data_IF_011985970077
#
_entry.id   IF_011985970077
#
_cell.length_a   1.000
_cell.length_b   1.000
_cell.length_c   1.000
_cell.angle_alpha   90.00
_cell.angle_beta   90.00
_cell.angle_gamma   90.00
#
_symmetry.space_group_name_H-M   'P 1'
#
loop_
_entity.id
_entity.type
_entity.pdbx_description
1 polymer ?
#
# COMPACT_ATOMS: atom_id res chain seq x y z
N UNK A 1 -57.58 3.58 7.56
CA UNK A 1 -58.59 4.78 7.76
C UNK A 1 -59.52 4.15 9.08
N UNK A 2 -60.38 3.11 9.08
CA UNK A 2 -61.43 2.80 9.89
C UNK A 2 -60.66 2.53 11.47
N UNK A 3 -59.79 1.60 11.10
CA UNK A 3 -59.37 1.03 12.26
C UNK A 3 -58.97 1.97 13.74
N UNK A 4 -57.99 2.93 13.20
CA UNK A 4 -57.43 4.25 14.03
C UNK A 4 -58.49 5.03 14.47
N UNK A 5 -59.85 5.37 13.51
CA UNK A 5 -60.25 5.81 14.17
C UNK A 5 -61.78 5.28 15.34
N UNK A 6 -62.02 4.12 15.38
CA UNK A 6 -62.46 3.35 15.70
C UNK A 6 -61.44 2.93 17.41
N UNK A 7 -60.39 3.04 17.82
CA UNK A 7 -59.34 3.39 18.89
C UNK A 7 -59.73 4.47 19.45
N UNK A 8 -59.27 5.32 18.46
CA UNK A 8 -59.44 6.82 19.20
C UNK A 8 -61.16 7.75 19.79
N UNK A 9 -62.16 6.91 18.92
CA UNK A 9 -63.59 6.92 19.37
C UNK A 9 -63.43 6.27 21.03
N UNK A 10 -63.02 5.08 20.62
CA UNK A 10 -62.76 4.13 21.66
C UNK A 10 -62.30 4.74 23.38
N UNK A 11 -61.28 5.39 23.11
CA UNK A 11 -60.56 6.27 24.17
C UNK A 11 -61.04 7.22 24.67
N UNK A 12 -61.49 8.33 23.57
CA UNK A 12 -62.75 9.24 23.92
C UNK A 12 -63.62 8.88 24.67
N UNK A 13 -64.68 7.81 24.48
CA UNK A 13 -65.76 7.12 24.91
C UNK A 13 -65.72 6.87 26.50
N UNK A 14 -64.40 5.93 26.94
CA UNK A 14 -64.34 5.49 27.59
C UNK A 14 -63.89 6.46 29.04
N UNK A 15 -63.26 7.39 28.40
CA UNK A 15 -62.07 8.23 29.63
C UNK A 15 -62.34 9.41 29.56
N UNK A 16 -63.37 10.03 28.97
CA UNK A 16 -64.06 11.80 28.71
C UNK A 16 -62.89 12.75 28.48
N UNK A 17 -62.71 13.93 28.84
CA UNK A 17 -62.05 14.74 28.40
C UNK A 17 -60.62 14.19 28.94
N UNK A 18 -60.10 13.24 29.89
CA UNK A 18 -58.95 12.53 29.56
C UNK A 18 -58.48 12.38 28.97
N UNK A 19 -59.03 11.12 28.21
CA UNK A 19 -58.65 10.91 26.61
C UNK A 19 -58.46 11.56 25.41
N UNK A 20 -58.84 12.81 25.62
CA UNK A 20 -58.11 13.67 24.67
C UNK A 20 -56.71 14.30 25.34
N UNK A 21 -56.85 14.61 25.91
CA UNK A 21 -54.92 14.97 26.60
C UNK A 21 -54.66 13.53 26.84
N UNK A 22 -54.60 12.28 26.77
CA UNK A 22 -53.38 11.40 26.25
C UNK A 22 -53.90 11.43 25.07
N UNK A 23 -54.43 11.65 24.27
CA UNK A 23 -54.01 11.58 22.49
C UNK A 23 -53.33 12.69 22.60
N UNK A 24 -53.34 13.72 22.85
CA UNK A 24 -52.33 14.66 22.58
C UNK A 24 -51.03 14.64 22.92
N UNK A 25 -50.96 13.36 24.21
CA UNK A 25 -49.49 13.39 24.86
C UNK A 25 -48.67 12.30 23.67
N UNK A 26 -49.75 11.22 23.24
CA UNK A 26 -49.31 10.40 22.43
C UNK A 26 -48.84 10.95 21.33
N UNK A 27 -49.93 11.87 20.44
CA UNK A 27 -48.99 12.38 19.37
C UNK A 27 -47.86 13.87 19.73
N UNK A 28 -47.78 14.04 20.56
CA UNK A 28 -46.97 15.31 20.66
C UNK A 28 -45.69 14.22 20.57
N UNK A 29 -45.55 12.98 21.70
CA UNK A 29 -44.42 11.85 21.70
C UNK A 29 -43.77 11.57 20.68
N UNK A 30 -44.88 11.54 19.54
CA UNK A 30 -44.38 10.63 18.02
C UNK A 30 -44.27 11.77 17.22
N UNK A 31 -44.46 13.21 17.50
CA UNK A 31 -43.71 13.76 16.23
C UNK A 31 -42.40 14.27 17.46
N UNK A 32 -42.21 14.33 18.16
CA UNK A 32 -40.85 14.09 18.92
C UNK A 32 -39.67 13.40 18.70
N UNK A 33 -40.81 12.20 18.84
CA UNK A 33 -39.69 11.03 18.11
C UNK A 33 -39.23 10.68 16.69
N UNK A 34 -40.21 11.28 15.82
CA UNK A 34 -40.00 11.15 14.49
C UNK A 34 -38.81 12.61 14.23
N UNK A 35 -39.06 13.63 14.87
CA UNK A 35 -37.79 14.60 14.59
C UNK A 35 -36.73 14.15 15.07
N UNK A 36 -36.97 13.18 15.89
CA UNK A 36 -35.34 12.65 16.85
C UNK A 36 -34.96 11.90 15.56
N UNK A 37 -35.54 10.90 14.89
CA UNK A 37 -34.75 10.09 14.28
C UNK A 37 -34.58 10.35 12.73
N UNK A 38 -35.36 12.10 12.33
CA UNK A 38 -35.44 12.89 11.17
C UNK A 38 -33.58 12.98 11.15
N UNK A 39 -33.93 13.98 12.60
CA UNK A 39 -32.45 14.56 12.70
C UNK A 39 -31.15 13.75 12.85
N UNK A 40 -31.40 12.39 13.70
CA UNK A 40 -30.47 11.75 12.93
C UNK A 40 -30.17 10.71 12.13
N UNK A 41 -31.03 10.75 10.93
CA UNK A 41 -30.90 9.68 9.90
C UNK A 41 -30.33 11.09 8.72
N UNK A 42 -31.11 12.65 9.25
CA UNK A 42 -30.11 13.60 8.15
C UNK A 42 -28.71 13.78 8.53
N UNK A 43 -28.49 13.56 9.95
CA UNK A 43 -27.08 13.75 10.15
C UNK A 43 -26.03 12.76 10.10
N UNK A 44 -26.66 11.62 9.63
CA UNK A 44 -25.95 10.46 9.59
C UNK A 44 -25.79 10.24 8.14
N UNK A 45 -26.57 10.90 7.33
CA UNK A 45 -26.91 11.21 5.92
C UNK A 45 -25.91 12.03 5.25
N UNK A 46 -25.88 12.97 5.94
CA UNK A 46 -24.95 14.66 5.78
C UNK A 46 -22.91 14.20 5.69
N UNK A 47 -23.04 13.16 7.26
CA UNK A 47 -21.99 12.61 7.47
C UNK A 47 -21.30 11.80 6.53
N UNK A 48 -22.55 10.73 6.19
CA UNK A 48 -21.84 9.88 5.10
C UNK A 48 -21.29 10.89 3.53
N UNK A 49 -22.64 11.84 3.22
CA UNK A 49 -22.49 12.55 2.27
C UNK A 49 -21.24 13.47 2.24
N UNK A 50 -20.42 13.91 3.01
CA UNK A 50 -19.18 14.56 3.93
C UNK A 50 -18.24 13.41 3.32
N UNK A 51 -18.25 12.48 4.29
CA UNK A 51 -17.08 11.65 3.51
C UNK A 51 -16.95 10.94 2.29
N UNK A 52 -18.09 11.04 1.61
CA UNK A 52 -17.94 10.80 0.01
C UNK A 52 -17.76 11.66 -1.12
N UNK A 53 -18.21 13.03 -0.02
CA UNK A 53 -17.41 14.55 -0.85
C UNK A 53 -15.84 14.59 -0.82
N UNK A 54 -16.18 14.14 0.60
CA UNK A 54 -14.19 13.94 0.81
C UNK A 54 -13.48 13.10 -0.05
N UNK A 55 -14.11 11.96 0.08
CA UNK A 55 -13.44 10.69 -0.75
C UNK A 55 -13.41 11.26 -2.57
N UNK A 56 -14.66 12.15 -2.86
CA UNK A 56 -14.32 12.93 -4.15
C UNK A 56 -13.48 13.84 -4.64
N UNK A 57 -12.92 14.55 -3.70
CA UNK A 57 -12.22 15.61 -3.78
C UNK A 57 -11.15 15.22 -3.75
N UNK A 58 -10.73 14.02 -3.01
CA UNK A 58 -9.53 13.50 -2.74
C UNK A 58 -9.20 12.77 -4.27
N UNK A 59 -9.44 12.79 -5.15
CA UNK A 59 -9.37 12.04 -6.49
C UNK A 59 -8.72 13.04 -7.52
N UNK A 60 -7.83 12.53 -8.02
CA UNK A 60 -7.18 13.81 -9.02
C UNK A 60 -7.44 12.95 -10.31
N UNK A 61 -8.44 13.94 -10.65
CA UNK A 61 -9.10 13.76 -12.00
C UNK A 61 -7.98 13.40 -13.02
N UNK A 62 -7.67 12.52 -14.24
CA UNK A 62 -6.50 12.60 -14.62
C UNK A 62 -7.05 11.95 -16.46
N UNK A 63 -6.78 12.36 -17.53
CA UNK A 63 -6.85 11.92 -19.07
C UNK A 63 -6.63 10.32 -18.80
N UNK A 64 -7.63 9.27 -19.43
CA UNK A 64 -7.11 7.68 -19.69
C UNK A 64 -6.39 7.57 -20.27
N UNK A 65 -5.63 8.48 -21.37
CA UNK A 65 -4.12 8.30 -21.57
C UNK A 65 -2.81 8.68 -20.23
N UNK A 66 -3.07 9.58 -19.70
CA UNK A 66 -2.24 10.12 -18.94
C UNK A 66 -2.31 8.86 -17.65
N UNK A 67 -3.70 8.36 -17.09
CA UNK A 67 -3.59 7.42 -16.26
C UNK A 67 -2.84 6.42 -16.80
N UNK A 68 -2.88 5.66 -18.45
CA UNK A 68 -2.37 4.17 -18.80
C UNK A 68 -1.19 4.58 -18.79
N UNK A 69 -0.09 5.79 -19.22
CA UNK A 69 0.97 5.76 -19.21
C UNK A 69 1.61 5.83 -17.75
N UNK A 70 1.09 6.81 -16.60
CA UNK A 70 1.14 6.79 -15.14
C UNK A 70 1.38 4.98 -14.72
N UNK A 71 0.17 4.47 -14.73
CA UNK A 71 0.22 3.08 -14.35
C UNK A 71 0.87 1.77 -15.40
N UNK A 72 1.33 1.90 -16.48
CA UNK A 72 2.53 1.27 -17.22
C UNK A 72 3.69 1.82 -16.81
N UNK A 73 4.01 2.81 -16.08
CA UNK A 73 5.41 3.45 -15.43
C UNK A 73 5.69 2.89 -14.53
N UNK A 74 4.88 2.84 -13.38
CA UNK A 74 4.60 2.22 -12.09
C UNK A 74 5.05 1.16 -12.13
N UNK A 75 3.92 0.02 -13.00
CA UNK A 75 4.05 -1.61 -13.60
C UNK A 75 5.55 -1.86 -13.84
N UNK A 76 6.33 -1.18 -14.87
CA UNK A 76 7.39 -1.42 -15.18
C UNK A 76 8.40 -1.56 -13.59
N UNK A 77 8.81 -0.22 -13.26
CA UNK A 77 9.31 -0.26 -12.09
C UNK A 77 9.42 -1.34 -11.36
N UNK A 78 7.89 -1.78 -10.91
CA UNK A 78 7.70 -2.06 -9.69
C UNK A 78 8.29 -3.75 -10.51
N UNK A 79 8.08 -4.35 -11.55
CA UNK A 79 8.25 -5.30 -11.93
C UNK A 79 10.21 -5.43 -12.15
N UNK A 80 10.52 -4.35 -12.67
CA UNK A 80 12.15 -4.27 -12.79
C UNK A 80 12.58 -4.32 -11.15
N UNK A 81 12.81 -4.01 -10.24
CA UNK A 81 12.71 -3.47 -8.56
C UNK A 81 12.19 -4.63 -7.64
N UNK A 82 11.13 -5.80 -8.33
CA UNK A 82 10.89 -6.87 -7.92
C UNK A 82 12.40 -8.32 -8.18
N UNK A 83 12.24 -8.14 -9.14
CA UNK A 83 13.35 -8.87 -9.96
C UNK A 83 14.75 -8.47 -9.16
N UNK A 84 15.18 -7.24 -9.31
CA UNK A 84 16.43 -6.81 -8.82
C UNK A 84 16.13 -7.09 -7.07
N UNK A 85 15.24 -6.92 -6.11
CA UNK A 85 15.49 -7.36 -4.40
C UNK A 85 15.28 -8.85 -5.02
N UNK A 86 14.37 -9.66 -5.22
CA UNK A 86 14.62 -11.00 -5.45
C UNK A 86 16.31 -11.62 -5.68
N UNK A 87 16.64 -11.02 -6.56
CA UNK A 87 18.24 -11.91 -6.75
C UNK A 87 19.48 -11.37 -5.72
N UNK A 88 19.02 -10.13 -5.19
CA UNK A 88 19.72 -9.75 -3.87
C UNK A 88 19.21 -9.97 -2.81
N UNK A 89 18.40 -10.97 -2.88
CA UNK A 89 18.00 -11.31 -1.91
C UNK A 89 18.33 -13.14 -1.69
N UNK A 90 18.55 -13.76 -2.97
CA UNK A 90 18.94 -15.49 -3.12
C UNK A 90 20.49 -14.79 -3.17
N UNK A 91 21.48 -14.01 -3.22
CA UNK A 91 22.78 -13.66 -2.86
C UNK A 91 22.98 -13.67 -2.15
N UNK A 92 22.48 -12.82 -0.94
CA UNK A 92 22.89 -12.55 0.33
C UNK A 92 21.50 -12.44 1.18
N UNK A 93 21.25 -13.70 1.62
CA UNK A 93 19.53 -14.30 1.98
C UNK A 93 19.63 -13.73 3.49
N UNK A 94 18.30 -13.51 4.01
CA UNK A 94 17.55 -13.55 5.65
C UNK A 94 17.67 -14.81 5.47
N UNK A 95 17.63 -15.12 6.92
CA UNK A 95 17.18 -16.62 7.68
C UNK A 95 18.07 -17.53 7.00
N UNK A 96 17.49 -18.64 7.89
CA UNK A 96 18.12 -20.14 7.32
C UNK A 96 18.21 -20.59 5.80
N UNK A 97 19.25 -20.59 5.18
CA UNK A 97 19.89 -21.30 3.51
C UNK A 97 20.11 -21.85 3.76
N UNK A 98 19.87 -23.43 2.79
CA UNK A 98 20.78 -24.56 2.08
C UNK A 98 22.15 -24.08 1.41
N UNK A 99 22.89 -24.71 1.82
CA UNK A 99 24.21 -24.30 0.91
C UNK A 99 24.48 -26.00 0.17
N UNK A 100 24.92 -25.44 -0.71
CA UNK A 100 25.51 -27.06 -1.69
C UNK A 100 26.93 -26.96 -0.79
N UNK A 101 26.94 -28.55 -0.87
CA UNK A 101 28.05 -29.49 0.06
C UNK A 101 29.29 -29.17 -0.50
N UNK A 102 29.55 -29.40 -2.25
CA UNK A 102 30.71 -29.40 -3.33
C UNK A 102 31.17 -27.61 -3.02
N UNK A 103 32.06 -27.36 -2.51
CA UNK A 103 32.71 -26.02 -2.49
C UNK A 103 32.45 -25.55 -3.71
N UNK A 104 33.19 -25.84 -5.15
CA UNK A 104 33.23 -25.29 -6.13
C UNK A 104 31.88 -25.11 -6.97
N UNK A 105 30.90 -26.21 -6.65
CA UNK A 105 29.91 -25.78 -7.10
C UNK A 105 29.15 -25.03 -6.41
N UNK A 106 29.46 -24.63 -5.40
CA UNK A 106 28.72 -23.70 -4.44
C UNK A 106 29.24 -22.11 -5.07
N UNK A 107 30.41 -22.10 -5.44
CA UNK A 107 31.06 -20.89 -5.80
C UNK A 107 30.50 -20.40 -7.27
N UNK A 108 30.37 -21.83 -8.68
CA UNK A 108 29.97 -21.54 -9.01
C UNK A 108 28.39 -20.92 -9.43
N UNK A 109 27.83 -21.67 -8.60
CA UNK A 109 25.83 -21.07 -8.14
C UNK A 109 26.29 -19.54 -7.62
N UNK A 110 26.56 -19.18 -6.66
CA UNK A 110 26.97 -17.78 -6.01
C UNK A 110 27.70 -16.76 -7.07
N UNK A 111 28.31 -16.99 -8.18
CA UNK A 111 28.96 -16.38 -9.04
C UNK A 111 27.87 -15.98 -9.79
N UNK A 112 26.82 -16.95 -10.37
CA UNK A 112 25.82 -16.97 -11.48
C UNK A 112 24.72 -16.16 -10.47
N UNK A 113 24.18 -16.39 -9.12
CA UNK A 113 23.83 -15.20 -9.01
C UNK A 113 24.08 -13.80 -8.87
N UNK A 114 25.48 -13.47 -8.41
CA UNK A 114 25.76 -12.18 -8.67
C UNK A 114 25.50 -11.63 -10.25
N UNK A 115 26.28 -12.64 -11.09
CA UNK A 115 26.16 -11.98 -12.44
C UNK A 115 24.63 -11.80 -12.84
N UNK A 116 23.17 -12.52 -12.64
CA UNK A 116 22.19 -12.09 -12.78
C UNK A 116 21.94 -11.15 -11.99
N UNK A 117 21.89 -10.56 -10.96
CA UNK A 117 21.71 -9.99 -9.85
C UNK A 117 22.12 -8.36 -10.49
N UNK A 118 23.48 -8.29 -10.96
CA UNK A 118 23.96 -6.83 -11.45
C UNK A 118 23.04 -6.94 -13.23
N UNK A 119 22.97 -7.68 -13.86
CA UNK A 119 21.67 -7.84 -14.90
C UNK A 119 20.83 -7.06 -14.93
N UNK A 120 20.07 -7.45 -13.76
CA UNK A 120 18.78 -6.87 -12.73
C UNK A 120 19.21 -5.41 -12.36
N UNK A 121 20.46 -5.09 -11.96
CA UNK A 121 20.81 -3.85 -11.29
C UNK A 121 20.70 -2.48 -12.42
N UNK A 122 20.97 -3.10 -13.75
CA UNK A 122 20.88 -2.38 -14.53
C UNK A 122 20.07 -2.23 -15.42
N UNK A 123 18.89 -3.04 -15.12
CA UNK A 123 17.88 -3.04 -15.95
C UNK A 123 16.69 -1.90 -14.73
N UNK A 124 16.93 -2.02 -13.70
CA UNK A 124 15.95 -1.25 -12.61
C UNK A 124 16.75 -0.07 -12.54
N UNK A 125 17.96 0.22 -13.03
CA UNK A 125 18.71 1.59 -12.96
C UNK A 125 18.16 2.21 -13.97
N UNK A 126 18.30 1.66 -15.20
CA UNK A 126 17.63 2.02 -16.75
C UNK A 126 16.25 2.59 -16.78
N UNK A 127 15.52 1.58 -15.92
CA UNK A 127 13.58 1.58 -15.91
C UNK A 127 13.33 3.14 -14.80
N UNK A 128 14.11 2.97 -14.01
CA UNK A 128 14.41 4.37 -13.15
C UNK A 128 14.27 5.78 -13.69
N UNK A 129 15.86 5.51 -14.38
CA UNK A 129 16.22 6.82 -14.56
C UNK A 129 15.58 7.19 -16.49
N UNK A 130 15.40 6.40 -17.35
CA UNK A 130 14.36 6.58 -18.32
C UNK A 130 13.04 7.41 -17.49
N UNK A 131 12.55 6.96 -16.77
CA UNK A 131 10.76 7.47 -16.44
C UNK A 131 11.50 8.71 -15.16
N UNK A 132 12.33 9.24 -15.03
CA UNK A 132 12.80 9.90 -13.71
C UNK A 132 11.98 11.05 -13.47
N UNK A 133 11.76 11.58 -15.40
CA UNK A 133 10.88 12.99 -15.28
C UNK A 133 9.36 12.93 -15.09
N UNK A 134 8.98 11.96 -15.06
CA UNK A 134 7.41 11.14 -15.29
C UNK A 134 7.15 10.73 -13.77
N UNK A 135 7.99 10.47 -12.81
CA UNK A 135 7.80 9.75 -11.63
C UNK A 135 7.95 11.34 -10.57
N UNK A 136 6.80 11.17 -9.65
CA UNK A 136 6.78 12.11 -8.53
C UNK A 136 8.07 11.91 -7.31
N UNK A 137 8.96 12.52 -7.10
CA UNK A 137 9.76 13.11 -6.94
C UNK A 137 9.83 11.93 -5.31
N UNK A 138 9.35 12.05 -4.55
CA UNK A 138 8.96 11.35 -3.46
C UNK A 138 9.27 9.73 -3.75
N UNK A 139 8.33 9.01 -4.84
CA UNK A 139 8.34 7.51 -5.07
C UNK A 139 9.60 7.56 -5.65
N UNK A 140 10.19 8.35 -6.87
CA UNK A 140 11.57 8.69 -7.61
C UNK A 140 12.81 8.22 -6.42
N UNK A 141 13.01 9.17 -5.47
CA UNK A 141 13.75 8.66 -4.39
C UNK A 141 13.51 7.64 -3.79
N UNK A 142 12.31 7.08 -3.18
CA UNK A 142 12.39 5.86 -2.44
C UNK A 142 12.88 4.62 -3.33
N UNK A 143 12.34 4.75 -4.75
CA UNK A 143 13.40 3.38 -6.18
C UNK A 143 15.01 3.74 -5.40
N UNK A 144 15.48 4.98 -5.96
CA UNK A 144 16.96 5.21 -5.63
C UNK A 144 17.12 4.50 -4.08
N UNK A 145 16.98 4.92 -3.23
CA UNK A 145 17.37 4.50 -1.91
C UNK A 145 17.41 3.15 -2.10
N UNK A 146 16.31 2.30 -2.75
CA UNK A 146 16.50 0.48 -2.16
C UNK A 146 17.53 0.58 -3.61
N UNK A 147 17.52 1.13 -4.81
CA UNK A 147 18.89 0.52 -5.30
C UNK A 147 20.01 1.05 -4.79
N UNK A 148 20.18 2.03 -4.02
CA UNK A 148 21.84 1.98 -3.83
C UNK A 148 21.93 1.18 -2.36
N UNK A 149 21.17 0.43 -2.04
CA UNK A 149 21.13 -0.26 -0.56
C UNK A 149 21.79 -2.25 -1.74
N UNK A 150 21.03 -2.06 -2.32
CA UNK A 150 21.04 -2.91 -3.40
C UNK A 150 22.78 -3.14 -4.09
N UNK A 151 22.80 -1.89 -4.47
CA UNK A 151 24.30 -1.89 -5.12
C UNK A 151 25.19 -2.23 -4.27
N UNK A 152 24.82 -1.66 -2.70
CA UNK A 152 26.29 -1.93 -1.34
C UNK A 152 26.06 -3.69 -1.43
N UNK A 153 25.20 -4.12 -1.77
CA UNK A 153 25.38 -5.46 -1.64
C UNK A 153 25.66 -6.44 -2.54
N UNK A 154 25.79 -5.56 -3.49
CA UNK A 154 26.76 -6.48 -4.98
C UNK A 154 27.69 -5.77 -4.72
N UNK A 155 28.39 -4.49 -4.50
CA UNK A 155 29.73 -4.59 -3.65
C UNK A 155 30.29 -4.88 -2.61
N UNK A 156 29.58 -5.42 -1.23
CA UNK A 156 29.61 -6.40 -0.42
C UNK A 156 30.06 -8.02 -0.92
N UNK A 157 29.40 -8.37 -1.67
CA UNK A 157 29.36 -9.65 -2.71
C UNK A 157 30.79 -9.81 -3.30
N UNK A 158 31.28 -8.25 -4.06
CA UNK A 158 32.61 -8.07 -4.83
C UNK A 158 33.83 -7.88 -4.00
N UNK A 159 33.75 -7.93 -2.81
CA UNK A 159 34.90 -7.90 -1.56
C UNK A 159 35.78 -9.58 -1.39
N UNK A 160 34.95 -10.20 -2.48
CA UNK A 160 35.78 -11.19 -2.53
C UNK A 160 36.71 -11.55 -3.49
N UNK A 161 36.78 -10.35 -4.44
CA UNK A 161 37.92 -10.18 -5.53
C UNK A 161 39.12 -9.10 -5.09
N UNK A 162 38.22 -8.22 -4.22
CA UNK A 162 39.06 -7.30 -4.39
C UNK A 162 40.58 -7.48 -3.95
N UNK A 163 41.61 -7.46 -4.73
CA UNK A 163 43.29 -7.73 -4.08
C UNK A 163 43.70 -7.01 -3.28
N UNK A 164 43.05 -5.33 -2.91
CA UNK A 164 43.89 -4.42 -2.10
C UNK A 164 43.22 -4.82 -0.66
N UNK A 165 42.55 -5.92 -0.48
CA UNK A 165 41.91 -6.38 1.31
C UNK A 165 42.90 -7.35 1.19
N UNK A 166 43.65 -6.79 2.58
CA UNK A 166 44.65 -8.30 2.88
C UNK A 166 43.76 -9.34 4.30
N UNK A 167 42.74 -9.47 3.70
CA UNK A 167 42.16 -10.99 4.46
C UNK A 167 42.52 -12.18 3.78
N UNK A 168 42.02 -13.39 3.99
CA UNK A 168 41.65 -14.13 4.14
C UNK A 168 40.56 -14.52 2.85
N UNK A 169 40.80 -15.36 1.77
CA UNK A 169 39.37 -15.76 0.69
C UNK A 169 39.05 -16.24 1.93
N UNK A 170 38.38 -16.54 2.92
CA UNK A 170 37.51 -17.34 3.91
C UNK A 170 36.65 -16.13 4.30
N UNK A 171 37.49 -14.95 5.00
CA UNK A 171 37.14 -13.53 5.18
C UNK A 171 36.32 -12.75 4.47
N UNK A 172 36.89 -12.71 2.97
CA UNK A 172 35.83 -11.93 2.21
C UNK A 172 35.15 -12.57 1.17
N UNK A 173 35.05 -13.64 1.41
CA UNK A 173 33.77 -14.69 1.01
C UNK A 173 32.67 -14.48 2.29
N UNK A 174 32.70 -14.35 3.62
CA UNK A 174 32.15 -13.77 4.68
C UNK A 174 30.94 -12.70 4.45
N UNK A 175 29.85 -13.09 5.11
CA UNK A 175 28.73 -11.83 5.21
C UNK A 175 28.99 -11.70 6.55
N UNK A 176 28.97 -10.08 7.29
CA UNK A 176 28.63 -9.97 8.75
C UNK A 176 27.05 -9.71 8.29
N UNK A 177 26.69 -9.91 10.18
CA UNK A 177 25.17 -9.37 10.26
C UNK A 177 24.92 -8.30 9.84
N UNK A 178 25.22 -7.19 9.93
CA UNK A 178 24.78 -5.94 9.13
C UNK A 178 24.51 -6.35 7.30
N UNK A 179 25.06 -6.94 7.02
CA UNK A 179 25.31 -7.28 5.36
C UNK A 179 23.74 -7.67 5.27
N UNK A 180 23.50 -8.99 6.10
CA UNK A 180 21.66 -9.27 6.50
C UNK A 180 20.94 -8.75 6.52
N UNK A 181 21.65 -7.81 8.02
CA UNK A 181 19.96 -6.87 8.17
C UNK A 181 19.60 -6.15 7.06
N UNK A 182 21.02 -5.86 6.17
CA UNK A 182 20.43 -4.96 4.91
C UNK A 182 19.75 -5.40 3.92
N UNK A 183 19.44 -6.46 3.58
CA UNK A 183 18.68 -7.48 2.86
C UNK A 183 17.26 -7.35 3.03
N UNK A 184 17.37 -7.53 4.42
CA UNK A 184 16.14 -7.45 5.50
C UNK A 184 15.38 -5.74 5.32
N UNK A 185 16.47 -4.86 5.41
CA UNK A 185 15.99 -3.96 5.21
C UNK A 185 15.43 -3.09 3.90
N UNK A 186 16.16 -3.58 2.68
CA UNK A 186 16.22 -3.88 1.37
C UNK A 186 14.48 -4.06 1.33
N UNK A 187 14.13 -5.58 1.59
CA UNK A 187 13.00 -6.20 1.69
C UNK A 187 11.70 -5.70 2.13
N UNK A 188 12.19 -4.35 3.42
CA UNK A 188 10.69 -3.98 4.06
C UNK A 188 11.08 -2.58 3.69
N UNK A 189 11.80 -2.01 3.31
CA UNK A 189 11.80 -0.75 2.30
C UNK A 189 10.88 -1.11 0.77
N UNK A 190 11.22 -1.74 0.29
CA UNK A 190 10.46 -2.07 -0.94
C UNK A 190 8.55 -2.40 -0.72
N UNK A 191 8.47 -3.28 0.29
CA UNK A 191 7.08 -3.41 0.85
C UNK A 191 6.99 -2.24 0.99
N UNK A 192 7.00 -1.40 2.02
CA UNK A 192 6.54 0.19 1.63
C UNK A 192 6.15 1.02 1.04
N UNK A 193 7.25 0.86 -0.35
CA UNK A 193 7.02 1.46 -1.92
C UNK A 193 5.73 0.96 -2.32
N UNK A 194 6.10 -0.04 -2.38
CA UNK A 194 4.63 -1.01 -3.13
C UNK A 194 3.03 -0.59 -2.47
N UNK A 195 3.17 -0.39 -1.26
CA UNK A 195 2.14 0.69 -0.67
C UNK A 195 1.52 1.52 -0.80
N UNK A 196 2.96 2.44 -1.15
CA UNK A 196 2.47 4.04 -1.22
C UNK A 196 2.17 3.99 -2.71
N UNK A 197 3.05 3.01 -3.83
CA UNK A 197 2.48 2.81 -4.93
C UNK A 197 1.12 2.70 -4.93
N UNK A 198 0.49 1.91 -4.58
CA UNK A 198 -0.95 1.12 -4.19
C UNK A 198 -1.94 2.25 -4.11
N UNK A 199 -1.51 3.09 -2.78
CA UNK A 199 -2.61 3.93 -2.71
C UNK A 199 -2.27 4.77 -3.10
N UNK A 200 -1.45 5.73 -4.18
CA UNK A 200 -1.23 6.60 -4.99
C UNK A 200 -2.05 6.11 -5.87
N UNK A 201 -1.60 4.79 -6.56
CA UNK A 201 -2.88 4.42 -7.45
C UNK A 201 -4.15 4.78 -7.54
N UNK A 202 -4.83 4.26 -6.51
CA UNK A 202 -5.82 4.54 -6.12
C UNK A 202 -6.35 5.95 -5.78
N UNK A 203 -5.63 6.89 -5.70
CA UNK A 203 -6.32 7.69 -5.60
C UNK A 203 -6.23 8.89 -7.33
N UNK A 204 -5.84 8.15 -8.11
CA UNK A 204 -6.26 8.12 -9.87
C UNK A 204 -7.55 7.96 -9.78
N UNK A 205 -8.22 8.84 -10.36
CA UNK A 205 -9.60 8.84 -10.77
C UNK A 205 -9.56 9.34 -11.92
N UNK A 206 -10.39 8.34 -13.23
CA UNK A 206 -10.45 8.68 -14.76
C UNK A 206 -11.54 9.56 -15.15
N UNK A 207 -11.38 11.00 -15.88
CA UNK A 207 -12.19 11.20 -16.45
C UNK A 207 -12.70 10.82 -17.85
N UNK A 208 -14.27 10.09 -17.46
CA UNK A 208 -14.33 9.70 -19.55
C UNK A 208 -14.42 10.51 -20.51
#
# INVERSE_FOLDING_TARGET
MGEIWEIVLGIIAGFGGVGVIILAIIKFSAEQIARRLEEKYSLKLNKELEKYKYNLDNKIYISKTKFDTEFSIYKELSKAFFDLVKDISLLIPTGVTTKIADEKAQKEYENKLYSDAVEKAIVAQDALNSNAPFIQSDLFNKYNIIFQLCNRQLKTFERRWNVLIMASQEEKESFSTEDYNRTDEINTKFSELNEKIRTYLATLDVIE
#
